data_IF_782794966687
#
_entry.id   IF_782794966687
#
_cell.length_a   1.000
_cell.length_b   1.000
_cell.length_c   1.000
_cell.angle_alpha   90.00
_cell.angle_beta   90.00
_cell.angle_gamma   90.00
#
_symmetry.space_group_name_H-M   'P 1'
#
loop_
_entity.id
_entity.type
_entity.pdbx_description
1 polymer ?
#
# COMPACT_ATOMS: atom_id res chain seq x y z
N UNK A 1 -2.92 9.17 9.08
CA UNK A 1 -3.32 8.11 9.20
C UNK A 1 -4.48 7.59 9.97
N UNK A 2 -5.50 6.96 9.20
CA UNK A 2 -7.02 6.74 9.97
C UNK A 2 -6.90 5.01 9.66
N UNK A 3 -7.32 4.19 10.79
CA UNK A 3 -7.27 2.71 10.83
C UNK A 3 -8.67 2.74 11.59
N UNK A 4 -9.22 1.72 11.28
CA UNK A 4 -10.76 1.52 12.08
C UNK A 4 -10.62 0.00 11.77
N UNK A 5 -11.06 -1.10 12.91
CA UNK A 5 -11.36 -2.26 12.77
C UNK A 5 -12.80 -2.39 13.08
N UNK A 6 -13.21 -3.57 12.74
CA UNK A 6 -14.91 -4.10 12.52
C UNK A 6 -14.70 -5.33 13.07
N UNK A 7 -15.45 -5.72 14.07
CA UNK A 7 -15.62 -7.02 14.52
C UNK A 7 -16.28 -7.95 13.96
N UNK A 8 -16.52 -8.99 13.29
CA UNK A 8 -17.82 -9.59 12.93
C UNK A 8 -17.21 -11.32 13.50
N UNK A 9 -18.38 -11.73 14.66
CA UNK A 9 -17.96 -12.86 15.59
C UNK A 9 -16.63 -13.08 15.85
N UNK A 10 -15.40 -13.94 14.60
CA UNK A 10 -14.17 -13.98 14.89
C UNK A 10 -13.27 -13.44 14.09
N UNK A 11 -14.69 -13.23 12.47
CA UNK A 11 -13.49 -12.55 11.51
C UNK A 11 -13.45 -10.96 11.98
N UNK A 12 -12.34 -10.29 11.15
CA UNK A 12 -12.12 -8.77 11.48
C UNK A 12 -12.13 -8.25 10.34
N UNK A 13 -12.57 -6.83 9.69
CA UNK A 13 -12.61 -5.89 9.15
C UNK A 13 -11.72 -4.55 9.07
N UNK A 14 -11.31 -4.36 8.66
CA UNK A 14 -10.35 -3.11 8.79
C UNK A 14 -9.80 -2.58 7.41
N UNK A 15 -9.99 -1.26 7.70
CA UNK A 15 -10.43 0.13 6.82
C UNK A 15 -9.31 0.69 7.23
N UNK A 16 -8.39 1.38 6.61
CA UNK A 16 -7.06 2.22 6.66
C UNK A 16 -6.97 2.79 5.97
N UNK A 17 -6.80 4.17 5.88
CA UNK A 17 -6.44 5.24 4.95
C UNK A 17 -5.67 6.00 5.69
N UNK A 18 -4.84 7.01 4.40
CA UNK A 18 -3.48 7.52 4.82
C UNK A 18 -4.19 9.00 3.58
N UNK A 19 -4.11 10.09 3.87
CA UNK A 19 -4.20 10.98 3.01
C UNK A 19 -3.06 11.77 3.65
N UNK A 20 -1.96 12.59 2.93
CA UNK A 20 -1.30 13.07 3.03
C UNK A 20 -0.79 14.87 1.67
N UNK A 21 -0.80 15.91 2.09
CA UNK A 21 -0.32 16.80 1.39
C UNK A 21 0.95 17.77 1.85
N UNK A 22 1.77 17.88 1.04
CA UNK A 22 3.26 18.85 1.27
C UNK A 22 3.18 19.90 -0.03
N UNK A 23 3.89 21.21 0.91
CA UNK A 23 3.42 22.45 0.06
C UNK A 23 4.47 23.04 0.49
N UNK A 24 5.54 23.50 -0.66
CA UNK A 24 6.69 24.37 -0.13
C UNK A 24 6.38 25.65 0.44
N UNK A 25 6.61 26.74 1.72
CA UNK A 25 6.76 27.76 1.99
C UNK A 25 6.99 28.73 0.83
N UNK A 26 8.04 28.32 0.63
CA UNK A 26 9.18 29.66 -0.55
C UNK A 26 8.28 29.06 -1.96
N UNK A 27 7.35 28.17 -2.36
CA UNK A 27 6.64 28.09 -3.36
C UNK A 27 8.09 27.73 -4.38
N UNK A 28 8.96 26.96 -3.55
CA UNK A 28 10.10 26.21 -4.57
C UNK A 28 9.45 24.58 -4.82
N UNK A 29 10.32 23.76 -5.82
CA UNK A 29 9.97 22.30 -5.71
C UNK A 29 10.21 21.72 -4.62
N UNK A 30 9.61 20.56 -4.17
CA UNK A 30 9.34 19.71 -3.27
C UNK A 30 10.93 18.59 -3.68
N UNK A 31 12.14 18.62 -2.70
CA UNK A 31 12.87 17.63 -3.27
C UNK A 31 12.37 16.38 -2.99
N UNK A 32 13.25 15.05 -4.23
CA UNK A 32 11.82 14.21 -4.51
C UNK A 32 11.90 13.43 -3.27
N UNK A 33 12.95 12.94 -2.08
CA UNK A 33 13.40 12.18 -1.14
C UNK A 33 11.80 12.78 0.12
N UNK A 34 11.65 14.08 -0.21
CA UNK A 34 10.45 14.60 0.73
C UNK A 34 9.29 14.62 0.49
N UNK A 35 9.10 13.91 -0.91
CA UNK A 35 7.34 13.76 -1.18
C UNK A 35 7.20 12.54 -0.82
N UNK A 36 5.69 12.02 -1.23
CA UNK A 36 5.22 10.68 -1.16
C UNK A 36 5.53 9.69 -2.16
N UNK A 37 5.59 8.65 -1.52
CA UNK A 37 5.96 7.38 -2.51
C UNK A 37 4.77 6.46 -2.66
N UNK A 38 4.15 5.64 -3.22
CA UNK A 38 2.92 4.89 -3.25
C UNK A 38 3.33 3.16 -4.09
N UNK A 39 3.46 2.19 -3.43
CA UNK A 39 3.99 1.12 -3.50
C UNK A 39 4.34 0.18 -1.84
N UNK A 40 4.31 -1.07 -2.35
CA UNK A 40 4.80 -2.07 -1.54
C UNK A 40 3.57 -2.13 -0.24
N UNK A 41 3.95 -2.21 1.24
CA UNK A 41 3.06 -2.24 2.54
C UNK A 41 1.43 -1.28 1.90
N UNK A 42 1.57 -0.22 1.19
CA UNK A 42 0.49 0.95 1.12
C UNK A 42 -0.78 0.45 -0.12
N UNK A 43 0.60 -0.21 -1.08
CA UNK A 43 -0.33 -0.46 -2.18
C UNK A 43 0.17 -1.77 -2.75
N UNK A 44 -0.16 -3.06 -2.25
CA UNK A 44 0.44 -4.22 -2.19
C UNK A 44 0.34 -4.48 -3.77
N UNK A 45 1.00 -5.46 -4.22
CA UNK A 45 1.31 -5.50 -5.90
C UNK A 45 1.63 -5.16 -6.29
N UNK A 46 2.46 -3.67 -6.54
CA UNK A 46 3.01 -2.82 -6.63
C UNK A 46 4.95 -2.84 -5.90
N UNK A 47 5.75 -2.81 -6.73
CA UNK A 47 6.88 -2.59 -5.72
C UNK A 47 6.86 -1.24 -4.99
N UNK A 48 8.01 -1.47 -4.04
CA UNK A 48 8.07 -0.23 -3.47
C UNK A 48 8.65 0.93 -4.52
N UNK A 49 8.21 2.49 -4.28
CA UNK A 49 7.84 3.53 -4.92
C UNK A 49 7.09 2.62 -6.83
N UNK A 50 6.82 1.57 -6.74
CA UNK A 50 5.87 1.08 -8.21
C UNK A 50 5.23 1.98 -8.49
N UNK A 51 4.62 2.73 -7.73
CA UNK A 51 3.21 2.92 -8.62
C UNK A 51 3.22 4.81 -8.44
N UNK A 52 3.07 5.36 -9.89
CA UNK A 52 2.96 7.05 -9.60
C UNK A 52 3.91 7.36 -10.38
N UNK A 53 3.83 8.90 -10.09
CA UNK A 53 4.83 9.97 -11.31
C UNK A 53 6.68 9.50 -11.16
N UNK A 54 6.63 9.49 -12.25
CA UNK A 54 8.18 8.91 -12.43
C UNK A 54 9.05 9.69 -14.32
N UNK A 55 10.64 9.77 -14.46
CA UNK A 55 10.96 9.97 -15.53
C UNK A 55 11.17 8.52 -16.62
N UNK A 56 11.52 7.68 -15.57
CA UNK A 56 11.54 6.23 -16.14
C UNK A 56 11.32 5.39 -15.58
N UNK A 57 11.66 3.81 -16.09
CA UNK A 57 11.62 2.84 -14.95
C UNK A 57 12.29 2.75 -13.63
N UNK A 58 13.32 3.76 -13.84
CA UNK A 58 14.65 3.73 -12.72
C UNK A 58 14.69 4.80 -12.24
N UNK A 59 13.42 5.77 -12.36
CA UNK A 59 13.92 7.39 -11.90
C UNK A 59 12.60 7.43 -11.14
N UNK A 60 11.85 7.38 -10.22
CA UNK A 60 10.83 7.44 -9.65
C UNK A 60 10.66 9.03 -9.05
N UNK A 61 9.89 9.41 -9.10
CA UNK A 61 9.40 11.28 -8.53
C UNK A 61 8.86 11.39 -7.76
N UNK A 62 8.01 10.65 -7.06
CA UNK A 62 6.58 10.57 -6.12
C UNK A 62 5.90 12.01 -6.54
N UNK A 63 5.02 12.52 -5.50
CA UNK A 63 4.01 13.36 -5.35
C UNK A 63 3.86 14.24 -4.36
N UNK A 64 3.77 15.20 -4.29
CA UNK A 64 2.90 16.32 -2.80
C UNK A 64 1.94 15.96 -2.25
N UNK A 65 1.07 14.93 -3.05
CA UNK A 65 -0.54 14.76 -2.51
C UNK A 65 -0.49 13.00 -2.69
N UNK A 66 -1.10 12.82 -1.24
CA UNK A 66 -1.20 10.97 -1.14
C UNK A 66 -2.55 11.11 -0.67
N UNK A 67 -3.44 10.51 -1.26
CA UNK A 67 -4.62 9.68 -1.41
C UNK A 67 -3.78 7.90 -1.37
N UNK A 68 -4.17 6.80 -0.02
CA UNK A 68 -4.21 5.49 -0.51
C UNK A 68 -5.39 4.88 1.02
N UNK A 69 -6.00 4.14 0.56
CA UNK A 69 -7.11 3.19 1.14
C UNK A 69 -6.55 1.38 1.20
N UNK A 70 -6.62 1.40 1.82
CA UNK A 70 -6.70 -0.61 2.23
C UNK A 70 -8.02 -0.90 2.98
N UNK A 71 -8.18 -1.99 2.55
CA UNK A 71 -9.72 -2.92 2.95
C UNK A 71 -9.26 -4.12 3.31
N UNK A 72 -9.13 -4.65 4.73
CA UNK A 72 -8.55 -6.02 4.72
C UNK A 72 -9.98 -6.93 5.40
N UNK A 73 -10.03 -7.87 4.85
CA UNK A 73 -10.54 -8.69 5.71
C UNK A 73 -10.07 -10.10 6.34
N UNK A 74 -9.96 -10.02 7.45
CA UNK A 74 -9.05 -11.07 8.55
C UNK A 74 -10.24 -12.47 8.71
N UNK A 75 -9.84 -13.86 8.77
CA UNK A 75 -10.50 -14.73 9.33
C UNK A 75 -9.33 -15.55 9.92
N UNK A 76 -9.55 -16.22 11.08
CA UNK A 76 -8.59 -16.77 11.66
C UNK A 76 -9.29 -18.83 11.29
N UNK A 77 -7.44 -18.74 10.88
CA UNK A 77 -7.90 -20.76 10.08
C UNK A 77 -8.67 -21.40 10.15
N UNK A 78 -7.95 -21.10 12.34
CA UNK A 78 -8.89 -22.52 13.12
C UNK A 78 -9.73 -21.65 13.96
N UNK A 79 -11.04 -22.18 14.20
CA UNK A 79 -11.70 -21.53 15.05
C UNK A 79 -11.69 -21.91 16.59
N UNK A 80 -10.48 -22.56 17.11
CA UNK A 80 -9.99 -22.72 18.44
C UNK A 80 -9.42 -21.33 19.06
N UNK A 81 -9.04 -21.45 20.39
CA UNK A 81 -8.66 -20.11 21.02
C UNK A 81 -7.53 -19.99 20.83
N UNK A 82 -6.53 -21.12 20.39
CA UNK A 82 -5.53 -21.39 19.95
C UNK A 82 -4.72 -21.19 18.82
N UNK A 83 -5.56 -19.97 17.76
CA UNK A 83 -5.39 -20.15 16.42
C UNK A 83 -4.45 -19.07 16.20
N UNK A 84 -2.94 -19.64 15.54
CA UNK A 84 -1.44 -19.50 15.49
C UNK A 84 -1.72 -18.79 14.13
N UNK A 85 -2.52 -19.00 13.15
CA UNK A 85 -2.44 -18.54 11.74
C UNK A 85 -3.83 -18.03 11.41
N UNK A 86 -3.46 -16.43 10.90
CA UNK A 86 -5.54 -16.07 9.75
C UNK A 86 -4.65 -16.10 8.44
N UNK A 87 -5.68 -16.43 7.96
CA UNK A 87 -6.18 -15.64 6.77
C UNK A 87 -6.56 -14.81 6.67
N UNK A 88 -6.33 -14.11 5.31
CA UNK A 88 -6.98 -12.83 4.83
C UNK A 88 -6.88 -11.96 3.48
N UNK A 89 -7.92 -11.35 3.18
CA UNK A 89 -7.78 -11.18 1.82
C UNK A 89 -7.75 -9.62 1.90
N UNK A 90 -7.78 -8.86 1.09
CA UNK A 90 -7.32 -7.44 0.72
C UNK A 90 -8.01 -6.82 -0.50
N UNK A 91 -8.05 -5.77 -0.71
CA UNK A 91 -7.92 -4.66 -1.74
C UNK A 91 -7.56 -3.54 -1.21
N UNK A 92 -6.69 -3.04 -2.32
CA UNK A 92 -5.91 -1.80 -1.67
C UNK A 92 -6.59 -0.62 -3.18
N UNK A 93 -6.33 0.52 -2.85
CA UNK A 93 -6.38 1.53 -3.75
C UNK A 93 -5.97 3.16 -3.55
N UNK A 94 -4.79 3.58 -3.96
CA UNK A 94 -4.12 4.33 -3.86
C UNK A 94 -3.47 5.42 -5.12
N UNK A 95 -3.14 7.16 -4.86
CA UNK A 95 -3.17 7.29 -5.97
C UNK A 95 -2.10 8.71 -5.27
N UNK A 96 -0.96 9.03 -6.43
CA UNK A 96 0.28 10.05 -5.75
C UNK A 96 0.25 10.93 -6.83
N UNK A 97 0.10 12.28 -6.45
CA UNK A 97 0.26 13.11 -7.85
C UNK A 97 0.58 14.70 -7.25
N UNK A 98 0.38 15.81 -8.00
CA UNK A 98 1.19 16.94 -8.02
C UNK A 98 2.12 17.45 -7.89
N UNK A 99 3.07 17.33 -8.71
CA UNK A 99 4.47 17.65 -8.75
C UNK A 99 4.69 19.39 -9.34
N UNK A 100 5.31 20.15 -8.91
CA UNK A 100 5.13 21.62 -9.38
C UNK A 100 6.37 21.80 -10.64
N UNK A 101 7.30 20.72 -11.04
CA UNK A 101 8.01 20.24 -12.14
C UNK A 101 7.35 18.62 -12.64
N UNK A 102 6.60 18.91 -14.07
CA UNK A 102 6.08 17.83 -14.73
C UNK A 102 6.97 16.37 -14.61
N UNK A 103 7.03 15.60 -14.11
CA UNK A 103 7.67 14.58 -14.73
C UNK A 103 7.30 13.93 -16.05
N UNK A 104 7.92 12.60 -16.75
CA UNK A 104 7.80 12.23 -17.72
C UNK A 104 6.44 11.68 -18.06
N UNK A 105 6.03 10.76 -16.60
CA UNK A 105 4.71 9.91 -16.45
C UNK A 105 4.52 10.56 -15.28
N UNK A 106 3.18 11.34 -15.55
CA UNK A 106 3.00 11.95 -14.27
C UNK A 106 1.06 12.09 -14.21
N UNK A 107 0.29 11.00 -14.54
CA UNK A 107 -1.05 10.95 -14.02
C UNK A 107 -1.43 10.91 -12.96
N UNK A 108 -2.55 10.92 -12.33
CA UNK A 108 -3.40 11.47 -11.59
C UNK A 108 -4.35 9.89 -11.39
N UNK A 109 -4.30 9.03 -12.26
CA UNK A 109 -4.63 7.59 -11.82
C UNK A 109 -4.86 7.13 -10.27
N UNK A 110 -5.91 5.98 -10.42
CA UNK A 110 -5.78 5.36 -8.70
C UNK A 110 -5.25 4.45 -9.83
N UNK A 111 -4.16 3.58 -8.50
CA UNK A 111 -3.90 2.52 -9.22
C UNK A 111 -4.86 1.40 -7.73
N UNK A 112 -4.88 -0.18 -8.10
CA UNK A 112 -5.63 -1.00 -7.77
C UNK A 112 -5.06 -2.26 -7.41
N UNK A 113 -5.15 -3.00 -5.86
CA UNK A 113 -5.06 -4.72 -6.63
C UNK A 113 -5.83 -4.91 -5.41
N UNK A 114 -6.02 -6.24 -5.84
CA UNK A 114 -6.80 -7.23 -4.52
C UNK A 114 -5.74 -8.31 -4.28
N UNK A 115 -6.05 -8.99 -3.15
CA UNK A 115 -5.09 -10.58 -3.30
C UNK A 115 -5.62 -11.06 -1.66
N UNK A 116 -4.55 -12.19 -1.59
CA UNK A 116 -4.91 -12.33 -0.43
C UNK A 116 -3.04 -12.78 0.50
N UNK A 117 -3.81 -13.37 1.61
CA UNK A 117 -2.25 -13.85 1.91
C UNK A 117 -2.47 -14.54 3.67
N UNK A 118 -1.46 -14.94 4.27
CA UNK A 118 -1.62 -15.54 5.66
C UNK A 118 -0.28 -15.19 6.57
N UNK A 119 -1.29 -14.66 7.76
CA UNK A 119 -0.21 -13.84 8.94
C UNK A 119 -0.23 -14.45 10.57
N UNK A 120 1.05 -15.28 10.59
CA UNK A 120 1.36 -15.88 11.60
C UNK A 120 2.36 -15.20 12.85
N UNK A 121 2.15 -15.42 14.12
CA UNK A 121 2.95 -15.15 15.38
C UNK A 121 4.03 -16.23 15.07
N UNK A 122 5.54 -15.97 14.95
CA UNK A 122 6.57 -16.70 15.20
C UNK A 122 7.10 -16.48 16.34
N UNK A 123 8.64 -17.00 16.66
CA UNK A 123 9.41 -15.97 17.70
C UNK A 123 9.99 -15.14 17.87
N UNK A 124 10.13 -14.08 16.54
CA UNK A 124 10.61 -13.11 16.41
C UNK A 124 9.67 -12.56 16.12
N UNK A 125 8.31 -12.56 16.31
CA UNK A 125 7.11 -11.13 16.07
C UNK A 125 6.44 -11.97 14.71
N UNK A 126 4.94 -11.25 14.94
CA UNK A 126 4.28 -11.71 13.60
C UNK A 126 5.07 -11.15 12.05
N UNK A 127 4.53 -12.96 11.59
CA UNK A 127 4.98 -12.79 10.07
C UNK A 127 4.22 -12.67 8.96
N UNK A 128 3.89 -11.99 7.74
CA UNK A 128 3.04 -12.02 6.62
C UNK A 128 3.40 -12.23 5.44
N UNK A 129 2.92 -13.22 4.33
CA UNK A 129 2.81 -13.28 3.43
C UNK A 129 1.47 -13.04 2.73
N UNK A 130 2.19 -12.49 1.52
CA UNK A 130 0.93 -11.67 0.66
C UNK A 130 0.59 -12.02 -0.69
N UNK A 131 -0.18 -12.19 -1.24
CA UNK A 131 0.27 -12.17 -3.05
C UNK A 131 -1.15 -11.67 -3.77
N UNK A 132 -0.89 -10.43 -4.38
CA UNK A 132 -1.27 -9.34 -4.76
C UNK A 132 -1.32 -8.91 -6.13
N UNK A 133 -2.44 -8.93 -6.72
CA UNK A 133 -2.52 -8.91 -8.55
C UNK A 133 -3.48 -7.34 -8.57
N UNK A 134 -2.45 -6.74 -9.22
CA UNK A 134 -2.91 -5.33 -9.72
C UNK A 134 -4.05 -5.53 -10.59
N UNK A 135 -4.72 -4.56 -10.17
CA UNK A 135 -6.29 -4.52 -10.89
C UNK A 135 -6.53 -3.05 -12.29
N UNK A 136 -5.98 -1.98 -11.66
CA UNK A 136 -5.44 -0.95 -12.36
C UNK A 136 -4.14 -0.71 -11.78
N UNK A 137 -3.23 -0.42 -13.19
CA UNK A 137 -1.80 0.07 -13.38
C UNK A 137 -1.81 0.77 -14.60
N UNK A 138 -0.82 1.25 -14.22
CA UNK A 138 -0.17 2.09 -15.65
C UNK A 138 0.65 1.30 -16.54
N UNK A 139 0.98 1.12 -17.84
CA UNK A 139 2.30 0.90 -18.59
C UNK A 139 3.20 0.95 -18.14
N UNK A 140 3.72 2.15 -16.70
CA UNK A 140 5.24 2.44 -16.57
C UNK A 140 5.42 1.32 -15.37
N UNK A 141 4.33 1.36 -14.48
CA UNK A 141 4.64 0.80 -13.31
C UNK A 141 4.52 -0.18 -12.82
N UNK A 142 5.49 -0.25 -11.69
CA UNK A 142 6.53 -1.53 -11.27
C UNK A 142 5.80 -2.66 -10.54
N UNK A 143 5.30 -3.27 -10.87
CA UNK A 143 4.72 -4.70 -10.23
C UNK A 143 5.49 -5.44 -9.53
N UNK A 144 5.03 -6.12 -7.81
CA UNK A 144 5.29 -7.13 -7.45
C UNK A 144 3.93 -7.93 -6.27
N UNK A 145 4.27 -9.25 -7.20
CA UNK A 145 3.32 -9.72 -6.61
C UNK A 145 3.35 -9.76 -5.48
N UNK A 146 4.19 -11.16 -4.96
CA UNK A 146 4.67 -11.33 -3.47
C UNK A 146 5.36 -10.27 -2.70
N UNK A 147 4.32 -10.16 -1.13
CA UNK A 147 5.11 -9.46 -0.38
C UNK A 147 5.28 -10.20 0.96
N UNK A 148 6.32 -10.03 1.44
CA UNK A 148 6.74 -10.97 2.58
C UNK A 148 7.16 -9.41 3.91
N UNK A 149 6.59 -9.80 4.70
CA UNK A 149 6.72 -8.86 6.03
C UNK A 149 7.21 -9.24 6.96
N UNK A 150 7.51 -8.38 8.49
CA UNK A 150 8.04 -9.10 9.64
C UNK A 150 7.95 -7.82 10.78
N UNK A 151 7.09 -8.18 11.65
CA UNK A 151 7.16 -6.85 13.10
C UNK A 151 5.59 -6.45 12.77
N UNK A 152 5.99 -5.25 11.68
CA UNK A 152 4.60 -4.07 11.51
C UNK A 152 4.44 -5.09 9.84
N UNK A 153 3.05 -5.63 9.91
CA UNK A 153 2.09 -6.25 9.55
C UNK A 153 0.96 -5.32 8.55
N UNK A 154 0.84 -4.31 8.99
CA UNK A 154 -0.24 -3.38 8.77
C UNK A 154 0.29 -1.79 8.42
#
# INVERSE_FOLDING_TARGET
TGKKYIKLNKNIVSIQSRLGNITSLQNDTVVENNKFSLGGRWLRGFDNYGAGPRNSRTSYVGGNNLFVTKIDFSRPLYSNTDNPIDVYFFTDFGTVYGNKNKPTFSDSAIRSSFGYGIKFYSLIGPIGFSWAFPISDETYDIKRMFLFSVGNLN
#
